data_IF_747766808163
#
_entry.id   IF_747766808163
#
_cell.length_a   1.000
_cell.length_b   1.000
_cell.length_c   1.000
_cell.angle_alpha   90.00
_cell.angle_beta   90.00
_cell.angle_gamma   90.00
#
_symmetry.space_group_name_H-M   'P 1'
#
loop_
_entity.id
_entity.type
_entity.pdbx_description
1 polymer ?
#
# COMPACT_ATOMS: atom_id res chain seq x y z
N UNK A 1 -2.09 -7.63 -5.99
CA UNK A 1 -1.92 -7.45 -4.55
C UNK A 1 -0.64 -7.14 -4.19
N UNK A 2 -0.11 -6.04 -5.03
CA UNK A 2 1.29 -6.42 -4.94
C UNK A 2 2.02 -6.51 -3.54
N UNK A 3 2.23 -5.74 -2.49
CA UNK A 3 3.15 -6.15 -1.76
C UNK A 3 3.17 -7.88 -1.31
N UNK A 4 1.83 -8.25 -0.99
CA UNK A 4 1.69 -9.98 -1.01
C UNK A 4 2.02 -10.81 -1.76
N UNK A 5 2.13 -10.55 -3.32
CA UNK A 5 2.49 -10.97 -4.62
C UNK A 5 3.84 -11.32 -4.18
N UNK A 6 4.59 -9.88 -3.89
CA UNK A 6 6.14 -10.01 -3.35
C UNK A 6 6.53 -10.20 -2.49
N UNK A 7 6.01 -10.23 -1.44
CA UNK A 7 6.33 -11.48 -0.18
C UNK A 7 6.34 -12.94 -0.59
N UNK A 8 5.15 -13.32 -0.89
CA UNK A 8 5.38 -14.53 -1.54
C UNK A 8 6.10 -15.04 -3.29
N UNK A 9 7.16 -14.09 -3.48
CA UNK A 9 8.29 -14.24 -4.73
C UNK A 9 9.16 -13.79 -3.91
N UNK A 10 9.57 -13.66 -2.44
CA UNK A 10 10.96 -12.99 -2.02
C UNK A 10 11.81 -13.87 -1.86
N UNK A 11 13.07 -13.65 -2.26
CA UNK A 11 14.22 -14.44 -2.22
C UNK A 11 15.39 -13.73 -1.24
N UNK A 12 16.29 -14.54 -0.26
CA UNK A 12 17.04 -13.67 0.50
C UNK A 12 16.61 -12.03 1.35
N UNK A 13 15.18 -12.19 1.49
CA UNK A 13 15.08 -11.17 2.60
C UNK A 13 14.13 -9.91 1.04
N UNK A 14 14.47 -10.04 -0.41
CA UNK A 14 14.34 -8.94 -0.81
C UNK A 14 13.01 -9.26 -1.47
N UNK A 15 12.43 -8.63 -1.67
CA UNK A 15 10.91 -8.13 -2.05
C UNK A 15 11.07 -7.93 -4.04
N UNK A 16 10.91 -9.21 -4.84
CA UNK A 16 11.37 -8.42 -6.14
C UNK A 16 10.08 -7.46 -6.68
N UNK A 17 10.54 -6.50 -7.52
CA UNK A 17 9.87 -4.99 -8.09
C UNK A 17 8.57 -5.85 -8.70
N UNK A 18 7.62 -5.33 -8.28
CA UNK A 18 6.31 -5.45 -8.67
C UNK A 18 5.88 -3.80 -9.42
N UNK A 19 4.98 -4.07 -10.03
CA UNK A 19 4.37 -2.77 -10.96
C UNK A 19 2.54 -3.27 -11.33
N UNK A 20 2.20 -1.76 -11.18
CA UNK A 20 0.60 -2.08 -11.78
C UNK A 20 0.19 -0.39 -12.32
N UNK A 21 -0.95 -0.51 -13.59
CA UNK A 21 -0.80 0.85 -13.71
C UNK A 21 -2.59 1.40 -13.12
N UNK A 22 -2.60 2.76 -13.10
CA UNK A 22 -3.55 2.76 -12.65
C UNK A 22 -4.59 2.69 -13.52
N UNK A 23 -5.78 3.12 -12.89
CA UNK A 23 -7.31 2.63 -13.38
C UNK A 23 -7.35 3.46 -14.93
N UNK A 24 -6.67 5.15 -14.72
CA UNK A 24 -6.64 6.13 -16.03
C UNK A 24 -5.47 5.87 -16.80
N UNK A 25 -4.38 5.58 -15.78
CA UNK A 25 -3.15 7.05 -16.03
C UNK A 25 -2.00 6.14 -15.44
N UNK A 26 -1.05 6.23 -15.60
CA UNK A 26 0.44 6.07 -14.77
C UNK A 26 0.60 4.84 -14.18
N UNK A 27 1.88 4.79 -13.12
CA UNK A 27 2.33 3.40 -12.35
C UNK A 27 2.43 3.27 -11.03
N UNK A 28 2.17 2.64 -10.47
CA UNK A 28 2.64 2.44 -8.69
C UNK A 28 3.68 1.28 -8.99
N UNK A 29 4.35 1.70 -8.46
CA UNK A 29 5.83 0.24 -8.34
C UNK A 29 6.50 0.23 -6.94
N UNK A 30 5.76 -1.15 -6.32
CA UNK A 30 5.78 -1.27 -4.90
C UNK A 30 7.79 -2.18 -5.17
N UNK A 31 8.55 -2.13 -4.47
CA UNK A 31 9.92 -2.70 -3.88
C UNK A 31 9.98 -2.90 -2.45
N UNK A 32 10.77 -3.92 -2.19
CA UNK A 32 10.83 -3.78 -0.44
C UNK A 32 11.80 -5.08 0.21
N UNK A 33 11.58 -5.43 1.46
CA UNK A 33 12.10 -6.52 2.64
C UNK A 33 11.06 -7.29 3.21
N UNK A 34 11.26 -8.11 3.41
CA UNK A 34 10.66 -9.36 4.60
C UNK A 34 11.32 -10.06 5.49
N UNK A 35 11.43 -9.91 6.55
CA UNK A 35 12.10 -10.72 7.40
C UNK A 35 12.56 -12.63 6.77
N UNK A 36 13.31 -12.97 7.15
CA UNK A 36 13.83 -14.15 6.64
C UNK A 36 13.78 -15.40 7.81
N UNK A 37 13.76 -16.69 7.83
CA UNK A 37 13.70 -17.66 8.50
C UNK A 37 12.21 -18.15 9.21
N UNK A 38 12.55 -19.38 9.71
CA UNK A 38 11.27 -20.23 10.57
C UNK A 38 10.24 -19.51 11.41
N UNK A 39 10.16 -17.92 11.27
CA UNK A 39 9.07 -17.43 12.25
C UNK A 39 7.93 -17.42 11.61
N UNK A 40 7.35 -17.88 12.68
CA UNK A 40 5.59 -17.05 11.95
C UNK A 40 5.27 -15.53 11.58
N UNK A 41 6.28 -14.71 12.75
CA UNK A 41 6.17 -13.54 12.42
C UNK A 41 7.44 -12.94 11.77
N UNK A 42 6.39 -11.79 11.20
CA UNK A 42 7.69 -11.29 9.88
C UNK A 42 7.10 -9.51 9.90
N UNK A 43 8.64 -8.95 10.27
CA UNK A 43 8.08 -7.87 9.71
C UNK A 43 8.58 -7.17 8.34
N UNK A 44 7.91 -6.90 7.89
CA UNK A 44 8.00 -6.46 6.45
C UNK A 44 7.97 -4.98 6.10
N UNK A 45 8.66 -4.75 4.86
CA UNK A 45 9.13 -3.16 4.78
C UNK A 45 9.02 -2.90 3.15
N UNK A 46 8.06 -1.97 3.00
CA UNK A 46 7.58 -1.77 1.41
C UNK A 46 8.26 -0.51 0.83
N UNK A 47 8.21 0.27 -0.15
CA UNK A 47 7.88 1.25 -0.80
C UNK A 47 7.17 1.24 -1.83
N UNK A 48 6.61 2.25 -1.95
CA UNK A 48 5.75 2.82 -3.27
C UNK A 48 6.06 4.31 -3.75
N UNK A 49 6.00 3.64 -4.83
CA UNK A 49 6.60 4.98 -6.09
C UNK A 49 5.39 5.02 -6.66
N UNK A 50 4.99 5.79 -7.38
CA UNK A 50 3.76 6.72 -8.13
C UNK A 50 4.61 7.31 -8.79
N UNK A 51 3.99 7.49 -10.31
CA UNK A 51 4.80 8.04 -11.55
C UNK A 51 3.08 8.31 -12.09
N UNK A 52 2.98 9.68 -12.59
CA UNK A 52 1.57 10.28 -12.86
C UNK A 52 0.58 9.21 -12.51
N UNK A 53 0.66 8.69 -11.65
CA UNK A 53 -0.44 7.50 -10.97
C UNK A 53 -1.79 8.23 -11.21
N UNK A 54 -2.94 7.90 -11.67
CA UNK A 54 -3.87 8.24 -11.80
C UNK A 54 -5.24 6.78 -11.59
N UNK A 55 -5.90 6.83 -10.65
CA UNK A 55 -7.20 6.03 -10.82
C UNK A 55 -8.39 6.46 -11.02
N UNK A 56 -9.81 6.51 -11.20
CA UNK A 56 -11.14 6.68 -11.11
C UNK A 56 -11.60 7.35 -10.04
N UNK A 57 -11.67 8.70 -10.06
CA UNK A 57 -12.30 9.09 -8.64
C UNK A 57 -13.39 9.05 -9.07
N UNK A 58 -14.09 8.78 -7.74
CA UNK A 58 -15.93 8.48 -7.58
C UNK A 58 -16.73 9.80 -7.16
N UNK A 59 -17.04 10.69 -7.70
CA UNK A 59 -17.37 11.92 -7.23
C UNK A 59 -18.45 12.62 -7.96
N UNK A 60 -19.63 13.22 -7.83
CA UNK A 60 -21.03 13.21 -8.88
C UNK A 60 -19.85 14.17 -10.02
N UNK A 61 -19.03 15.30 -10.03
CA UNK A 61 -18.40 15.02 -11.24
C UNK A 61 -17.22 14.82 -11.49
N UNK A 62 -16.52 14.70 -12.84
CA UNK A 62 -15.39 14.21 -13.25
C UNK A 62 -13.96 15.14 -12.46
N UNK A 63 -13.41 14.53 -11.36
CA UNK A 63 -12.49 15.18 -11.07
C UNK A 63 -10.92 13.86 -11.66
N UNK A 64 -10.26 14.83 -11.96
CA UNK A 64 -8.72 14.27 -12.73
C UNK A 64 -7.93 14.68 -11.23
N UNK A 65 -6.88 14.14 -10.41
CA UNK A 65 -6.41 14.04 -9.95
C UNK A 65 -5.04 12.92 -10.40
N UNK A 66 -3.83 13.28 -10.75
CA UNK A 66 -2.54 12.96 -10.96
C UNK A 66 -2.15 12.77 -9.42
N UNK A 67 -0.49 11.59 -9.06
CA UNK A 67 0.04 11.48 -8.12
C UNK A 67 1.12 10.90 -8.72
N UNK A 68 2.35 11.64 -7.99
CA UNK A 68 3.32 11.65 -8.07
C UNK A 68 3.99 11.37 -6.66
N UNK A 69 5.25 10.65 -6.31
CA UNK A 69 6.01 10.24 -5.10
C UNK A 69 7.16 11.77 -5.53
N UNK A 70 7.38 12.41 -4.41
CA UNK A 70 8.09 13.73 -4.14
C UNK A 70 9.09 13.09 -3.44
N UNK A 71 10.34 13.35 -3.95
CA UNK A 71 11.64 13.02 -3.20
C UNK A 71 12.29 11.65 -3.09
N UNK A 72 11.44 10.96 -2.64
CA UNK A 72 11.31 9.64 -1.70
C UNK A 72 9.55 8.93 -1.75
N UNK A 73 10.04 7.66 -2.23
CA UNK A 73 8.55 6.65 -2.34
C UNK A 73 7.93 6.36 -0.91
N UNK A 74 7.14 6.45 -0.58
CA UNK A 74 5.94 6.03 0.69
C UNK A 74 6.44 4.90 0.57
N UNK A 75 6.08 5.03 2.52
CA UNK A 75 7.00 4.00 2.82
C UNK A 75 6.01 3.02 3.98
N UNK A 76 5.60 2.11 3.60
CA UNK A 76 4.94 1.08 4.38
C UNK A 76 5.04 -0.07 4.98
N UNK A 77 5.88 0.12 6.41
CA UNK A 77 6.00 -1.07 7.40
C UNK A 77 4.65 -1.72 7.85
N UNK A 78 4.91 -2.94 8.08
CA UNK A 78 4.27 -3.85 8.00
C UNK A 78 4.75 -5.06 9.25
N UNK A 79 3.86 -5.70 10.15
CA UNK A 79 4.06 -6.01 11.23
C UNK A 79 3.10 -7.58 10.71
N UNK A 80 3.62 -8.97 10.48
CA UNK A 80 2.95 -9.90 10.15
C UNK A 80 2.95 -10.61 11.13
N UNK A 81 1.72 -11.29 11.87
CA UNK A 81 1.82 -12.51 12.83
C UNK A 81 0.98 -13.25 12.39
N UNK A 82 1.49 -14.47 12.61
CA UNK A 82 1.25 -15.98 12.61
C UNK A 82 0.68 -16.36 11.55
N UNK A 83 1.90 -15.92 10.33
CA UNK A 83 1.85 -16.23 9.10
C UNK A 83 1.73 -17.82 9.07
N UNK A 84 0.41 -18.68 8.34
CA UNK A 84 -0.44 -17.54 7.23
C UNK A 84 -1.65 -17.45 7.71
N UNK A 85 -2.38 -17.70 8.66
CA UNK A 85 -3.17 -17.31 8.97
C UNK A 85 -3.44 -16.29 10.51
N UNK A 86 -3.37 -15.38 9.92
CA UNK A 86 -2.93 -14.30 11.38
C UNK A 86 -3.92 -12.84 11.44
N UNK A 87 -2.48 -11.86 11.64
CA UNK A 87 -3.02 -10.59 11.22
C UNK A 87 -1.81 -9.47 10.71
N UNK A 88 -2.00 -8.61 10.02
CA UNK A 88 -1.11 -7.65 9.76
C UNK A 88 -1.27 -6.46 10.46
N UNK A 89 -0.39 -5.38 10.54
CA UNK A 89 -0.57 -4.01 11.23
C UNK A 89 0.74 -3.37 11.14
N UNK A 90 0.49 -2.13 10.75
CA UNK A 90 1.61 -1.47 10.44
C UNK A 90 1.33 0.33 9.91
N UNK A 91 1.97 0.78 8.96
CA UNK A 91 2.03 2.53 8.43
C UNK A 91 2.23 2.51 7.02
N UNK A 92 1.39 3.34 6.81
CA UNK A 92 1.76 3.87 5.62
C UNK A 92 2.13 5.73 5.50
N UNK A 93 3.33 6.39 5.14
CA UNK A 93 3.61 7.47 5.91
C UNK A 93 4.79 7.83 4.01
N UNK A 94 4.31 9.06 4.07
CA UNK A 94 4.69 9.93 3.04
C UNK A 94 4.42 10.84 2.50
N UNK A 95 5.32 11.67 1.46
CA UNK A 95 4.11 12.76 0.43
C UNK A 95 4.49 12.62 -0.78
N UNK A 96 3.03 12.93 -0.92
CA UNK A 96 2.67 12.57 -2.39
C UNK A 96 2.48 14.26 -3.54
N UNK A 97 2.95 14.58 -4.66
CA UNK A 97 2.47 15.95 -5.38
C UNK A 97 0.95 15.61 -6.24
N UNK A 98 -0.09 15.87 -5.89
CA UNK A 98 -1.25 16.27 -6.53
C UNK A 98 -1.02 16.89 -7.61
N UNK A 99 -1.73 16.60 -8.78
CA UNK A 99 -1.88 17.49 -9.95
C UNK A 99 -2.94 17.41 -10.88
N UNK A 100 -3.39 18.71 -11.95
CA UNK A 100 -5.20 18.22 -12.44
C UNK A 100 -5.70 19.10 -11.86
N UNK A 101 -7.15 18.94 -11.42
CA UNK A 101 -8.15 19.76 -10.58
C UNK A 101 -7.91 20.30 -9.59
N UNK A 102 -7.21 18.89 -8.89
CA UNK A 102 -6.81 19.69 -7.23
C UNK A 102 -4.71 19.61 -7.39
N UNK A 103 -4.36 20.27 -6.72
CA UNK A 103 -2.88 20.44 -6.82
C UNK A 103 -2.53 20.64 -5.48
N UNK A 104 -1.21 20.57 -5.23
CA UNK A 104 -0.27 20.75 -4.31
C UNK A 104 0.36 19.39 -3.48
N UNK A 105 1.24 19.36 -2.43
CA UNK A 105 1.34 18.15 -1.31
C UNK A 105 0.81 17.86 -0.68
N UNK A 106 0.36 16.26 -0.58
CA UNK A 106 -0.54 15.30 0.47
C UNK A 106 0.70 14.89 0.97
N UNK A 107 0.76 14.92 2.50
CA UNK A 107 1.33 13.81 3.33
C UNK A 107 0.05 13.24 3.92
N UNK A 108 0.28 11.99 3.91
CA UNK A 108 -0.03 10.72 4.20
C UNK A 108 0.45 10.47 5.72
N UNK A 109 0.01 9.59 6.98
CA UNK A 109 -0.30 9.36 8.09
C UNK A 109 -0.70 8.27 8.31
N UNK A 110 -0.81 7.08 7.98
CA UNK A 110 -1.72 6.06 8.17
C UNK A 110 -1.41 4.79 8.93
N UNK A 111 -2.69 4.39 9.85
CA UNK A 111 -2.29 2.56 9.86
C UNK A 111 -3.60 2.13 9.55
N UNK A 112 -3.02 0.90 8.97
CA UNK A 112 -2.96 -0.21 8.37
C UNK A 112 -3.38 -1.14 9.32
N UNK A 113 -4.73 -2.20 9.49
CA UNK A 113 -4.70 -3.49 10.38
C UNK A 113 -5.73 -4.22 9.48
N UNK A 114 -5.26 -5.26 9.24
CA UNK A 114 -6.55 -6.52 8.65
C UNK A 114 -5.65 -8.20 8.86
N UNK A 115 -6.35 -9.37 8.29
CA UNK A 115 -7.02 -10.17 8.47
C UNK A 115 -5.51 -10.72 7.20
N UNK A 116 -4.94 -12.09 7.61
CA UNK A 116 -4.14 -12.32 6.24
C UNK A 116 -4.34 -14.04 6.28
N UNK A 117 -4.48 -14.77 5.13
CA UNK A 117 -4.93 -16.32 5.53
C UNK A 117 -3.79 -16.57 3.78
N UNK A 118 -3.68 -18.21 4.29
CA UNK A 118 -3.09 -18.66 2.92
C UNK A 118 -4.33 -18.82 1.70
N UNK A 119 -3.81 -18.70 0.48
CA UNK A 119 -4.28 -18.40 -0.81
C UNK A 119 -5.21 -19.60 -0.68
N UNK A 120 -6.50 -19.59 -1.65
CA UNK A 120 -7.18 -20.90 -1.44
C UNK A 120 -6.88 -21.00 -2.74
N UNK A 121 -6.04 -21.09 -3.66
CA UNK A 121 -5.57 -21.44 -5.18
C UNK A 121 -4.23 -22.47 -4.95
N UNK A 122 -3.24 -21.89 -3.39
CA UNK A 122 -1.64 -22.23 -3.59
C UNK A 122 -1.80 -21.49 -1.98
N UNK A 123 -2.07 -22.80 -1.36
CA UNK A 123 -1.82 -22.75 0.49
C UNK A 123 -0.42 -22.68 1.03
N UNK A 124 0.54 -22.90 -0.02
CA UNK A 124 1.38 -22.39 0.20
C UNK A 124 1.96 -20.72 0.26
N UNK A 125 1.39 -19.82 -0.34
CA UNK A 125 1.20 -18.44 -1.19
C UNK A 125 -0.14 -17.92 0.39
N UNK A 126 0.33 -16.48 0.69
CA UNK A 126 -0.42 -16.06 1.91
C UNK A 126 -1.08 -14.93 1.04
N UNK A 127 -2.36 -14.31 1.19
CA UNK A 127 -3.01 -13.20 1.30
C UNK A 127 -3.43 -12.20 1.95
N UNK A 128 -4.36 -11.13 2.13
CA UNK A 128 -4.96 -10.65 2.95
C UNK A 128 -6.86 -11.28 2.76
N UNK A 129 -7.07 -11.11 4.06
CA UNK A 129 -8.28 -11.70 4.09
C UNK A 129 -9.52 -10.72 3.13
N UNK A 130 -10.01 -10.65 2.53
CA UNK A 130 -10.64 -9.83 1.70
C UNK A 130 -11.77 -8.97 3.10
N UNK A 131 -12.27 -7.58 3.08
CA UNK A 131 -13.02 -6.78 3.50
C UNK A 131 -12.58 -7.06 5.20
N UNK A 132 -11.37 -6.94 5.44
CA UNK A 132 -10.66 -6.76 6.54
C UNK A 132 -9.89 -5.69 6.92
N UNK A 133 -9.44 -5.59 6.01
CA UNK A 133 -8.48 -4.23 5.74
C UNK A 133 -8.62 -3.19 6.27
N UNK A 134 -8.24 -2.74 7.65
CA UNK A 134 -9.15 -1.24 7.63
C UNK A 134 -7.54 -0.43 7.80
N UNK A 135 -7.76 1.17 6.93
CA UNK A 135 -7.05 2.12 6.77
C UNK A 135 -7.17 3.48 7.60
N UNK A 136 -6.60 3.77 8.67
CA UNK A 136 -6.96 4.53 9.28
C UNK A 136 -5.86 6.27 9.38
N UNK A 137 -6.29 7.30 9.29
CA UNK A 137 -5.37 7.97 10.13
C UNK A 137 -5.47 9.99 9.47
N UNK A 138 -4.85 10.32 8.54
CA UNK A 138 -4.84 11.08 7.86
C UNK A 138 -4.37 11.61 6.74
N UNK A 139 -4.64 12.55 5.71
CA UNK A 139 -4.47 13.10 4.82
C UNK A 139 -3.99 14.57 4.53
N UNK A 140 -2.65 15.13 5.03
CA UNK A 140 -2.82 16.53 5.15
C UNK A 140 -2.28 17.43 3.73
N UNK A 141 -2.63 18.64 3.29
CA UNK A 141 -2.88 19.44 2.42
C UNK A 141 -2.89 20.42 2.47
N UNK A 142 -2.33 21.54 1.23
CA UNK A 142 -2.74 22.61 1.85
C UNK A 142 -4.29 23.47 2.25
N UNK A 143 -5.29 22.47 1.77
CA UNK A 143 -7.00 22.66 1.93
C UNK A 143 -7.10 22.22 3.45
N UNK A 144 -6.46 21.70 4.36
CA UNK A 144 -6.61 20.76 5.14
C UNK A 144 -6.22 19.78 5.90
N UNK A 145 -6.17 19.11 6.95
CA UNK A 145 -6.35 17.78 7.17
C UNK A 145 -7.53 16.97 7.21
N UNK A 146 -7.61 15.82 6.32
CA UNK A 146 -8.71 14.76 5.95
C UNK A 146 -8.25 13.30 7.06
N UNK A 147 -9.65 13.11 7.31
CA UNK A 147 -9.68 12.04 8.19
C UNK A 147 -9.72 10.94 7.25
N UNK A 148 -8.81 9.92 7.06
CA UNK A 148 -9.31 8.37 6.43
C UNK A 148 -9.78 7.37 7.26
N UNK A 149 -10.67 7.07 6.88
CA UNK A 149 -11.20 5.86 7.66
C UNK A 149 -11.85 4.93 6.08
N UNK A 150 -11.63 3.93 5.76
CA UNK A 150 -11.50 2.65 4.65
C UNK A 150 -11.72 1.60 5.18
N UNK A 151 -11.98 0.74 4.52
CA UNK A 151 -12.43 -0.68 5.19
C UNK A 151 -12.04 -1.58 3.61
N UNK A 152 -11.10 -2.24 2.98
CA UNK A 152 -10.82 -3.16 2.16
C UNK A 152 -11.03 -4.26 2.03
#
# INVERSE_FOLDING_TARGET
NLGFDGFNAATSANIPEQSAMGDESGTLVVTGQVDQGSSPNKEMRLRAALTDYQDVVLVEDELVIVYDSVDAPLELDLSLRGVPDGTLQGTLTGALEMTGDITGSVVLDLTIEGDIEPDPMDEARVRRVPGTTSIRGTATSPYGVFEVDVVR
#
